data_IF_122608851783
#
_entry.id   IF_122608851783
#
_cell.length_a   1.000
_cell.length_b   1.000
_cell.length_c   1.000
_cell.angle_alpha   90.00
_cell.angle_beta   90.00
_cell.angle_gamma   90.00
#
_symmetry.space_group_name_H-M   'P 1'
#
loop_
_entity.id
_entity.type
_entity.pdbx_description
1 polymer ?
#
# COMPACT_ATOMS: atom_id res chain seq x y z
N UNK A 1 0.91 -14.06 18.78
CA UNK A 1 1.18 -12.18 18.91
C UNK A 1 1.57 -11.54 17.52
N UNK A 2 1.23 -10.62 17.37
CA UNK A 2 1.93 -9.74 16.91
C UNK A 2 2.95 -8.97 17.27
N UNK A 3 4.46 -8.82 16.45
CA UNK A 3 5.22 -8.67 17.35
C UNK A 3 6.34 -7.03 16.78
N UNK A 4 5.75 -7.27 15.39
CA UNK A 4 6.62 -5.99 14.35
C UNK A 4 5.20 -6.25 13.15
N UNK A 5 5.36 -4.66 12.99
CA UNK A 5 4.58 -4.18 12.11
C UNK A 5 5.15 -3.56 10.91
N UNK A 6 5.37 -4.21 9.84
CA UNK A 6 5.82 -3.93 8.93
C UNK A 6 5.74 -2.65 7.43
N UNK A 7 4.19 -2.48 7.46
CA UNK A 7 3.59 -1.90 6.39
C UNK A 7 2.42 -1.85 6.66
N UNK A 8 1.34 -0.95 6.46
CA UNK A 8 0.10 -0.80 5.83
C UNK A 8 0.27 -0.25 4.62
N UNK A 9 -0.60 -0.19 3.48
CA UNK A 9 -1.11 -0.35 2.28
C UNK A 9 -2.52 -0.15 1.86
N UNK A 10 -3.21 1.18 1.18
CA UNK A 10 -4.52 1.05 0.71
C UNK A 10 -4.17 1.57 -0.57
N UNK A 11 -4.95 0.87 -1.48
CA UNK A 11 -4.56 1.02 -3.38
C UNK A 11 -6.38 1.46 -3.79
N UNK A 12 -6.12 1.84 -4.41
CA UNK A 12 -7.40 2.26 -5.64
C UNK A 12 -7.54 1.86 -6.82
N UNK A 13 -7.97 1.61 -7.39
CA UNK A 13 -7.47 0.82 -8.67
C UNK A 13 -8.80 1.17 -9.86
N UNK A 14 -8.03 2.61 -10.44
CA UNK A 14 -8.83 3.23 -11.31
C UNK A 14 -7.84 3.68 -12.66
N UNK A 15 -8.70 3.95 -13.94
CA UNK A 15 -7.66 4.87 -14.87
C UNK A 15 -6.86 6.21 -14.40
N UNK A 16 -5.27 6.01 -14.22
CA UNK A 16 -4.88 7.34 -13.75
C UNK A 16 -3.59 7.38 -15.19
N UNK A 17 -3.85 7.23 -16.53
CA UNK A 17 -2.64 7.41 -17.67
C UNK A 17 -2.87 8.58 -17.57
N UNK A 18 -3.61 9.74 -17.17
CA UNK A 18 -3.57 11.24 -17.26
C UNK A 18 -2.61 12.12 -16.22
N UNK A 19 -2.80 11.20 -15.12
CA UNK A 19 -1.94 11.55 -13.70
C UNK A 19 -0.49 11.25 -14.35
N UNK A 20 -0.01 11.19 -15.32
CA UNK A 20 1.65 11.49 -15.22
C UNK A 20 2.55 12.56 -14.48
N UNK A 21 3.74 12.24 -14.56
CA UNK A 21 4.77 12.78 -13.95
C UNK A 21 4.58 14.35 -14.54
N UNK A 22 4.18 15.20 -15.08
CA UNK A 22 4.26 16.48 -15.23
C UNK A 22 4.33 17.60 -14.36
N UNK A 23 5.06 18.91 -14.74
CA UNK A 23 4.92 19.58 -13.58
C UNK A 23 3.83 19.94 -12.82
N UNK A 24 2.95 20.13 -13.90
CA UNK A 24 1.23 20.44 -13.60
C UNK A 24 1.22 19.67 -12.60
N UNK A 25 1.01 18.56 -12.72
CA UNK A 25 0.42 17.26 -12.18
C UNK A 25 1.08 17.29 -10.43
N UNK A 26 2.30 17.53 -10.51
CA UNK A 26 3.35 17.17 -9.31
C UNK A 26 3.16 18.85 -8.53
N UNK A 27 2.91 20.02 -9.20
CA UNK A 27 2.66 20.73 -8.67
C UNK A 27 0.93 20.68 -7.65
N UNK A 28 0.24 20.60 -8.54
CA UNK A 28 -1.25 20.39 -8.11
C UNK A 28 -1.20 19.46 -6.83
N UNK A 29 -0.44 18.18 -6.32
CA UNK A 29 -0.22 17.40 -5.74
C UNK A 29 0.04 17.73 -4.63
N UNK A 30 1.19 18.47 -5.02
CA UNK A 30 2.11 19.03 -3.82
C UNK A 30 1.45 20.42 -3.16
N UNK A 31 0.52 21.12 -3.82
CA UNK A 31 -0.08 21.97 -3.22
C UNK A 31 -1.52 21.18 -2.51
N UNK A 32 -2.00 20.49 -3.01
CA UNK A 32 -3.44 19.55 -2.29
C UNK A 32 -2.71 18.62 -0.98
N UNK A 33 -1.30 18.41 -0.52
CA UNK A 33 -0.87 18.03 0.46
C UNK A 33 0.58 18.76 1.00
N UNK A 34 0.12 19.70 0.80
CA UNK A 34 1.50 20.86 1.94
C UNK A 34 1.48 20.94 3.12
N UNK A 35 0.60 20.56 3.56
CA UNK A 35 0.21 20.05 5.00
C UNK A 35 1.46 18.94 5.31
N UNK A 36 1.74 17.89 4.63
CA UNK A 36 2.40 16.89 5.10
C UNK A 36 3.62 17.01 4.38
N UNK A 37 3.99 17.84 3.98
CA UNK A 37 5.52 18.25 3.61
C UNK A 37 5.77 17.24 2.56
N UNK A 38 5.13 16.40 1.72
CA UNK A 38 5.79 15.52 1.09
C UNK A 38 6.83 16.04 -0.24
N UNK A 39 7.56 15.44 -0.88
CA UNK A 39 8.69 15.42 -1.77
C UNK A 39 8.15 14.56 -2.70
N UNK A 40 8.52 14.92 -3.98
CA UNK A 40 8.14 14.08 -4.98
C UNK A 40 9.40 13.40 -5.67
N UNK A 41 8.98 12.38 -6.12
CA UNK A 41 9.90 11.18 -6.70
C UNK A 41 9.43 11.16 -7.98
N UNK A 42 10.30 11.33 -8.96
CA UNK A 42 9.77 10.38 -10.56
C UNK A 42 9.88 9.17 -10.48
N UNK A 43 9.60 8.01 -11.32
CA UNK A 43 9.49 6.41 -11.34
C UNK A 43 9.31 6.37 -13.16
N UNK A 44 9.92 5.45 -13.55
CA UNK A 44 9.51 4.87 -15.15
C UNK A 44 8.51 3.87 -15.04
N UNK A 45 7.34 3.85 -15.30
CA UNK A 45 6.42 2.22 -15.42
C UNK A 45 6.74 1.92 -16.52
N UNK A 46 6.63 0.52 -16.66
CA UNK A 46 6.27 -0.19 -18.02
C UNK A 46 5.59 -1.19 -17.69
N UNK A 47 4.15 -1.08 -18.56
CA UNK A 47 3.12 -1.76 -18.27
C UNK A 47 2.20 -2.30 -19.71
N UNK A 48 1.35 -3.51 -19.44
CA UNK A 48 0.75 -4.23 -20.83
C UNK A 48 -0.15 -2.80 -21.14
N UNK A 49 -0.57 -1.74 -21.24
CA UNK A 49 -1.42 -0.94 -21.68
C UNK A 49 -0.84 0.21 -22.92
N UNK A 50 0.98 0.53 -22.47
CA UNK A 50 1.77 1.06 -22.73
C UNK A 50 3.02 0.68 -22.96
N UNK A 51 3.42 0.23 -24.23
CA UNK A 51 4.44 -0.55 -24.79
C UNK A 51 5.71 0.44 -24.25
N UNK A 52 5.74 1.96 -24.29
CA UNK A 52 6.47 2.45 -24.07
C UNK A 52 6.49 3.26 -22.59
N UNK A 53 7.41 3.33 -21.75
CA UNK A 53 7.95 3.42 -20.69
C UNK A 53 6.89 4.92 -20.05
N UNK A 54 6.42 5.17 -19.00
CA UNK A 54 5.35 6.53 -18.43
C UNK A 54 6.37 6.56 -17.55
N UNK A 55 6.44 7.99 -17.56
CA UNK A 55 7.01 8.61 -16.25
C UNK A 55 6.00 9.24 -15.08
N UNK A 56 6.00 8.56 -13.96
CA UNK A 56 5.15 8.58 -13.18
C UNK A 56 5.68 9.16 -11.40
N UNK A 57 5.26 9.91 -10.76
CA UNK A 57 5.79 10.45 -9.63
C UNK A 57 5.03 9.20 -8.47
N UNK A 58 5.56 10.03 -7.12
CA UNK A 58 5.56 9.46 -6.06
C UNK A 58 5.21 10.38 -5.00
N UNK A 59 4.77 10.81 -4.19
CA UNK A 59 4.95 11.81 -2.69
C UNK A 59 6.05 11.02 -2.00
N UNK A 60 6.65 11.22 -0.98
CA UNK A 60 6.85 10.79 0.01
C UNK A 60 7.28 11.90 1.11
N UNK A 61 6.63 11.77 2.28
CA UNK A 61 7.40 11.96 3.57
C UNK A 61 8.55 12.10 3.87
N UNK A 62 9.16 13.33 4.27
CA UNK A 62 10.41 13.82 5.03
C UNK A 62 11.06 12.82 5.89
N UNK A 63 10.56 11.76 6.66
CA UNK A 63 10.63 10.93 6.94
C UNK A 63 10.49 9.59 6.86
N UNK A 64 10.10 9.14 5.40
CA UNK A 64 9.91 8.51 4.95
C UNK A 64 8.52 7.60 5.54
N UNK A 65 8.03 8.24 6.39
CA UNK A 65 6.85 7.24 6.77
C UNK A 65 5.60 7.16 5.60
N UNK A 66 5.48 8.21 5.29
CA UNK A 66 4.22 8.05 3.79
C UNK A 66 4.93 8.19 2.96
N UNK A 67 3.77 7.44 1.99
CA UNK A 67 4.38 7.60 0.66
C UNK A 67 3.08 7.27 -0.46
N UNK A 68 2.82 7.84 -1.33
CA UNK A 68 1.86 7.90 -2.16
C UNK A 68 2.25 7.91 -3.76
N UNK A 69 2.22 6.39 -4.38
CA UNK A 69 2.31 6.29 -5.73
C UNK A 69 1.52 6.56 -6.72
N UNK A 70 1.47 7.02 -7.57
CA UNK A 70 1.05 7.37 -9.00
C UNK A 70 1.25 6.20 -10.03
N UNK A 71 0.60 5.50 -10.10
CA UNK A 71 0.50 4.32 -11.46
C UNK A 71 -0.72 4.69 -12.43
N UNK A 72 0.01 3.65 -13.54
CA UNK A 72 -1.25 4.18 -14.36
C UNK A 72 -2.80 3.44 -14.65
N UNK A 73 -2.86 2.62 -13.50
CA UNK A 73 -4.13 1.48 -13.10
C UNK A 73 -4.25 1.88 -11.82
N UNK A 74 -4.05 2.34 -10.97
CA UNK A 74 -3.91 2.10 -9.65
C UNK A 74 -3.66 3.23 -8.95
N UNK A 75 -3.88 3.75 -7.44
CA UNK A 75 -3.18 4.55 -6.58
C UNK A 75 -2.97 3.97 -4.97
N UNK A 76 -1.74 4.03 -4.60
CA UNK A 76 -1.65 3.42 -3.66
C UNK A 76 -0.98 3.97 -2.54
N UNK A 77 -1.41 4.07 -1.16
CA UNK A 77 -1.29 5.06 -0.09
C UNK A 77 -0.42 3.97 1.04
N UNK A 78 0.73 4.27 1.41
CA UNK A 78 1.64 3.33 2.10
C UNK A 78 2.11 4.18 2.96
N UNK A 79 1.96 3.53 4.45
CA UNK A 79 2.37 4.01 5.51
C UNK A 79 3.17 2.50 6.21
N UNK A 80 5.07 3.36 6.25
CA UNK A 80 6.08 2.25 6.43
C UNK A 80 6.46 2.70 8.15
N UNK A 81 7.46 1.81 8.58
CA UNK A 81 7.68 1.67 9.38
C UNK A 81 8.68 3.10 9.74
N UNK A 82 9.21 3.59 10.93
CA UNK A 82 10.30 4.59 11.47
C UNK A 82 10.64 3.97 12.49
N UNK A 83 10.77 2.85 13.00
CA UNK A 83 11.26 2.30 13.65
C UNK A 83 11.26 0.23 13.48
N UNK A 84 12.21 -0.29 14.26
CA UNK A 84 12.29 -1.99 13.80
C UNK A 84 10.86 -2.09 14.30
N UNK A 85 10.40 -2.06 15.23
CA UNK A 85 8.89 -2.61 16.00
C UNK A 85 7.52 -2.33 14.99
N UNK A 86 7.99 -1.07 14.30
CA UNK A 86 6.67 -0.22 13.55
C UNK A 86 6.01 0.52 14.17
N UNK A 87 6.03 1.26 15.85
CA UNK A 87 4.97 1.57 16.71
C UNK A 87 4.55 2.38 16.30
N UNK A 88 5.33 3.19 15.01
CA UNK A 88 4.36 4.36 14.33
C UNK A 88 3.23 4.35 13.52
N UNK A 89 3.24 2.91 13.40
CA UNK A 89 2.18 3.03 12.38
C UNK A 89 0.52 2.87 13.18
N UNK A 90 0.67 2.76 14.20
CA UNK A 90 -0.56 2.58 15.22
C UNK A 90 -1.54 2.00 14.75
N UNK A 91 -2.63 1.77 14.51
CA UNK A 91 -4.02 1.04 14.23
C UNK A 91 -4.32 0.96 12.50
N UNK A 92 -4.77 -0.45 12.15
CA UNK A 92 -5.13 0.14 10.99
C UNK A 92 -6.34 0.69 10.69
N UNK A 93 -7.49 1.17 12.11
CA UNK A 93 -8.27 1.76 11.75
C UNK A 93 -7.70 3.67 11.49
N UNK A 94 -6.42 3.67 12.28
CA UNK A 94 -6.26 5.18 12.08
C UNK A 94 -5.56 5.33 10.89
N UNK A 95 -4.97 3.97 10.20
CA UNK A 95 -4.32 4.11 8.83
C UNK A 95 -5.55 3.98 7.83
N UNK A 96 -6.52 3.94 8.06
CA UNK A 96 -7.67 3.55 6.98
C UNK A 96 -8.35 5.22 7.21
N UNK A 97 -8.17 5.78 8.24
CA UNK A 97 -9.23 7.39 8.14
C UNK A 97 -7.96 8.01 7.40
N UNK A 98 -6.82 8.20 7.40
CA UNK A 98 -5.74 8.87 6.84
C UNK A 98 -5.86 8.47 5.14
N UNK A 99 -5.81 7.13 5.05
CA UNK A 99 -5.27 6.83 3.48
C UNK A 99 -6.39 7.09 2.78
N UNK A 100 -7.78 7.30 3.14
CA UNK A 100 -8.91 7.75 3.05
C UNK A 100 -9.07 9.07 2.62
N UNK A 101 -8.76 9.92 3.66
CA UNK A 101 -8.62 11.48 3.64
C UNK A 101 -7.60 11.89 2.29
N UNK A 102 -6.64 10.73 2.27
CA UNK A 102 -5.40 11.17 1.17
C UNK A 102 -6.35 10.62 -0.24
N UNK A 103 -6.93 9.55 -0.36
CA UNK A 103 -7.72 9.53 -1.67
C UNK A 103 -8.93 10.43 -2.41
N UNK A 104 -9.20 10.76 -1.13
CA UNK A 104 -10.67 11.70 -1.25
C UNK A 104 -9.60 13.57 -1.72
N UNK A 105 -8.79 13.49 -0.98
CA UNK A 105 -7.89 15.08 -1.80
C UNK A 105 -7.75 14.49 -3.13
N UNK A 106 -7.15 13.40 -3.57
CA UNK A 106 -6.80 12.89 -4.59
C UNK A 106 -8.36 12.90 -5.92
N UNK A 107 -9.00 12.27 -5.34
CA UNK A 107 -10.27 12.04 -5.90
C UNK A 107 -11.31 13.27 -6.66
N UNK A 108 -10.84 14.33 -5.11
CA UNK A 108 -11.20 15.83 -5.65
C UNK A 108 -11.08 16.61 -6.80
N UNK A 109 -9.52 16.24 -6.75
CA UNK A 109 -8.42 16.98 -7.83
C UNK A 109 -8.78 16.83 -9.13
N UNK A 110 -8.74 15.12 -9.37
CA UNK A 110 -8.61 14.16 -10.66
C UNK A 110 -9.97 13.67 -10.34
N UNK A 111 -11.21 14.01 -10.59
CA UNK A 111 -12.64 13.20 -10.47
C UNK A 111 -12.51 11.95 -11.43
N UNK A 112 -12.73 10.95 -10.71
CA UNK A 112 -12.97 9.76 -11.62
C UNK A 112 -13.23 8.50 -10.46
N UNK A 113 -13.85 7.21 -11.15
CA UNK A 113 -14.63 6.07 -10.85
C UNK A 113 -13.20 5.27 -10.32
N UNK A 114 -12.98 4.63 -8.92
CA UNK A 114 -12.36 3.34 -8.65
C UNK A 114 -13.39 2.18 -9.04
N UNK A 115 -12.64 1.32 -9.59
CA UNK A 115 -13.31 0.16 -9.56
C UNK A 115 -13.14 -1.02 -8.09
N UNK A 116 -12.29 -1.05 -7.64
CA UNK A 116 -11.71 -1.77 -6.76
C UNK A 116 -10.90 -0.92 -5.52
N UNK A 117 -10.99 -1.17 -4.34
CA UNK A 117 -10.60 -0.87 -2.88
C UNK A 117 -9.50 -2.14 -2.52
N UNK A 118 -8.63 -2.01 -2.71
CA UNK A 118 -7.56 -3.57 -1.06
C UNK A 118 -6.98 -2.70 -0.15
N UNK A 119 -7.06 -2.67 0.64
CA UNK A 119 -5.90 -3.06 1.73
C UNK A 119 -5.13 -4.15 2.31
N UNK A 120 -3.61 -4.08 2.73
CA UNK A 120 -2.84 -4.94 3.23
C UNK A 120 -2.18 -4.54 4.56
N UNK A 121 -2.13 -5.10 5.22
CA UNK A 121 -1.56 -5.16 6.95
C UNK A 121 0.25 -6.22 6.25
N UNK A 122 1.22 -5.37 6.67
CA UNK A 122 2.29 -6.70 6.73
C UNK A 122 2.53 -6.41 8.17
N UNK A 123 2.96 -7.59 8.81
CA UNK A 123 3.70 -7.74 10.48
C UNK A 123 4.37 -8.76 10.40
N UNK A 124 5.58 -8.78 11.25
CA UNK A 124 5.88 -10.45 11.72
C UNK A 124 5.17 -11.29 13.10
N UNK A 125 5.18 -12.40 13.14
CA UNK A 125 4.49 -12.76 14.22
C UNK A 125 5.76 -13.20 15.04
N UNK A 126 5.51 -13.33 16.66
CA UNK A 126 6.68 -14.44 17.59
C UNK A 126 7.21 -15.43 16.61
N UNK A 127 8.68 -15.33 17.21
CA UNK A 127 8.79 -16.84 16.25
C UNK A 127 7.91 -18.17 17.03
N UNK A 128 7.66 -18.91 15.94
CA UNK A 128 6.77 -19.98 16.29
C UNK A 128 7.77 -21.47 16.48
N UNK A 129 7.28 -22.59 16.57
CA UNK A 129 7.45 -23.72 16.59
C UNK A 129 6.83 -24.06 15.03
N UNK A 130 7.37 -24.99 14.24
CA UNK A 130 6.70 -25.46 13.15
C UNK A 130 4.79 -26.26 12.93
N UNK A 131 4.47 -26.72 14.35
CA UNK A 131 3.12 -27.15 14.93
C UNK A 131 2.43 -25.84 15.33
N UNK A 132 3.14 -24.87 16.22
CA UNK A 132 2.10 -23.81 16.23
C UNK A 132 2.19 -22.56 15.01
N UNK A 133 3.03 -22.61 14.33
CA UNK A 133 2.47 -22.11 12.77
C UNK A 133 1.66 -22.64 12.14
N UNK A 134 1.83 -23.89 11.87
CA UNK A 134 0.56 -25.20 11.23
C UNK A 134 -0.87 -24.81 11.88
N UNK A 135 -0.97 -24.54 13.54
CA UNK A 135 -2.05 -24.54 13.87
C UNK A 135 -2.36 -23.07 14.05
N UNK A 136 -1.65 -21.87 13.87
CA UNK A 136 -2.53 -20.75 13.65
C UNK A 136 -2.94 -20.58 12.30
N UNK A 137 -2.01 -21.77 11.22
CA UNK A 137 -2.56 -21.08 9.93
C UNK A 137 -4.28 -21.91 9.88
N UNK A 138 -4.67 -22.78 10.04
CA UNK A 138 -5.40 -24.39 10.12
C UNK A 138 -6.83 -22.79 10.84
N UNK A 139 -6.33 -21.95 11.70
CA UNK A 139 -7.54 -21.13 12.39
C UNK A 139 -7.27 -19.94 11.69
N UNK A 140 -6.76 -19.73 10.89
CA UNK A 140 -6.96 -18.30 10.43
C UNK A 140 -7.40 -18.25 8.50
N UNK A 141 -7.07 -19.64 8.00
CA UNK A 141 -7.56 -19.67 6.71
C UNK A 141 -8.46 -21.21 6.92
N UNK A 142 -9.55 -21.04 6.49
CA UNK A 142 -10.33 -21.78 6.54
C UNK A 142 -9.92 -22.84 5.23
N UNK A 143 -9.26 -24.16 6.24
CA UNK A 143 -8.43 -25.45 5.36
C UNK A 143 -9.41 -25.92 4.17
N UNK A 144 -9.59 -25.77 3.08
CA UNK A 144 -9.78 -27.11 2.34
C UNK A 144 -9.93 -28.23 2.30
N UNK A 145 -10.48 -29.03 2.33
CA UNK A 145 -9.56 -30.61 2.35
C UNK A 145 -8.58 -30.86 1.71
N UNK A 146 -7.92 -30.29 0.52
CA UNK A 146 -7.07 -30.61 0.02
C UNK A 146 -5.87 -30.16 1.35
N UNK A 147 -5.93 -29.55 2.59
CA UNK A 147 -5.00 -29.52 3.28
C UNK A 147 -4.47 -30.09 4.13
N UNK A 148 -6.00 -30.79 4.74
CA UNK A 148 -5.57 -31.97 5.89
C UNK A 148 -4.31 -32.84 5.46
N UNK A 149 -4.27 -33.58 4.47
CA UNK A 149 -3.56 -34.60 4.20
C UNK A 149 -2.43 -34.28 3.56
N UNK A 150 -2.29 -33.07 2.98
CA UNK A 150 -0.86 -32.65 2.59
C UNK A 150 -0.73 -30.77 3.32
N UNK A 151 -0.07 -30.89 4.43
CA UNK A 151 1.00 -29.59 5.51
C UNK A 151 1.40 -29.41 4.01
N UNK A 152 1.69 -27.99 3.74
CA UNK A 152 2.29 -27.30 2.83
C UNK A 152 3.76 -27.01 3.49
N UNK A 153 4.77 -27.43 2.74
CA UNK A 153 5.61 -27.37 3.34
C UNK A 153 6.31 -25.93 3.44
N UNK A 154 6.42 -25.23 2.31
CA UNK A 154 6.67 -23.57 2.21
C UNK A 154 5.44 -22.89 2.63
N UNK A 155 5.51 -21.60 3.68
CA UNK A 155 4.17 -20.62 2.77
C UNK A 155 4.71 -19.39 2.83
N UNK A 156 4.66 -19.30 1.35
CA UNK A 156 5.08 -17.63 0.74
C UNK A 156 3.32 -16.44 0.71
N UNK A 157 3.36 -15.84 1.71
CA UNK A 157 2.56 -14.90 1.99
C UNK A 157 2.30 -13.23 1.01
#
# INVERSE_FOLDING_TARGET
>A
MIDYRLKYQASIFLNALDMGATPKNISDMMGDFSDKGFIPNIFQEINNLTPQPQNRFSLQSSNNEWRINIATTRIDVEKNPTDLKGTNLGTEADFCKEATDFFCRIIKRFPRKANRLAFVSRFLLNEMSIDELNNSYKKLFYSPQLYKDNVPFEWNW
#
